data_IF_317574493072
#
_entry.id   IF_317574493072
#
_cell.length_a   1.000
_cell.length_b   1.000
_cell.length_c   1.000
_cell.angle_alpha   90.00
_cell.angle_beta   90.00
_cell.angle_gamma   90.00
#
_symmetry.space_group_name_H-M   'P 1'
#
loop_
_entity.id
_entity.type
_entity.pdbx_description
1 polymer ?
#
# COMPACT_ATOMS: atom_id res chain seq x y z
N UNK A 1 5.51 6.64 27.06
CA UNK A 1 5.15 5.71 25.92
C UNK A 1 4.60 6.19 24.97
N UNK A 2 4.80 6.15 24.09
CA UNK A 2 4.61 7.21 22.19
C UNK A 2 2.67 6.78 22.10
N UNK A 3 1.96 7.04 22.05
CA UNK A 3 0.30 6.97 22.21
C UNK A 3 0.78 6.63 20.40
N UNK A 4 0.72 5.13 19.92
CA UNK A 4 0.05 4.58 18.93
C UNK A 4 -1.01 5.93 18.32
N UNK A 5 -0.55 6.41 17.43
CA UNK A 5 -1.66 7.11 16.48
C UNK A 5 -1.77 6.54 15.47
N UNK A 6 -3.37 6.07 15.34
CA UNK A 6 -4.14 5.61 14.12
C UNK A 6 -3.78 6.64 13.68
N UNK A 7 -3.11 5.79 12.13
CA UNK A 7 -3.72 6.98 10.96
C UNK A 7 -4.29 5.71 9.76
N UNK A 8 -5.15 6.86 9.27
CA UNK A 8 -6.01 6.75 8.06
C UNK A 8 -5.35 7.98 6.77
N UNK A 9 -5.27 6.98 5.66
CA UNK A 9 -5.12 7.89 4.75
C UNK A 9 -5.33 7.33 3.26
N UNK A 10 -5.21 8.29 2.24
CA UNK A 10 -6.25 7.48 1.29
C UNK A 10 -4.75 7.85 0.45
N UNK A 11 -4.80 6.77 -0.42
CA UNK A 11 -4.22 6.59 -1.96
C UNK A 11 -4.45 6.29 -3.27
N UNK A 12 -4.42 6.67 -4.04
CA UNK A 12 -5.07 6.34 -5.61
C UNK A 12 -3.75 5.21 -6.02
N UNK A 13 -4.53 4.24 -7.08
CA UNK A 13 -3.93 3.42 -7.63
C UNK A 13 -4.71 3.03 -8.49
N UNK A 14 -3.89 2.14 -9.74
CA UNK A 14 -4.62 1.73 -10.58
C UNK A 14 -4.53 0.10 -10.62
N UNK A 15 -4.28 -0.52 -9.70
CA UNK A 15 -4.66 -2.05 -9.42
C UNK A 15 -5.03 -2.34 -7.68
N UNK A 16 -6.02 -2.22 -6.99
CA UNK A 16 -5.66 -2.34 -6.11
C UNK A 16 -5.23 -4.09 -5.04
N UNK A 17 -4.93 -4.83 -6.12
CA UNK A 17 -4.48 -6.13 -6.00
C UNK A 17 -2.93 -5.93 -5.89
N UNK A 18 -2.58 -5.32 -6.26
CA UNK A 18 -1.41 -5.35 -6.70
C UNK A 18 -0.61 -3.93 -4.89
N UNK A 19 -1.87 -3.54 -4.98
CA UNK A 19 -1.45 -2.67 -3.52
C UNK A 19 -2.15 -3.56 -2.24
N UNK A 20 -2.93 -4.89 -2.12
CA UNK A 20 -2.81 -5.49 -1.61
C UNK A 20 -1.64 -6.79 -1.29
N UNK A 21 -1.23 -7.24 -2.01
CA UNK A 21 -0.26 -7.74 -2.29
C UNK A 21 1.07 -6.43 -1.77
N UNK A 22 1.52 -5.53 -1.99
CA UNK A 22 2.34 -4.81 -1.43
C UNK A 22 2.33 -4.46 0.20
N UNK A 23 1.36 -4.37 0.45
CA UNK A 23 1.04 -4.12 2.05
C UNK A 23 1.18 -5.48 2.34
N UNK A 24 0.49 -6.61 2.01
CA UNK A 24 0.77 -7.92 2.93
C UNK A 24 1.91 -8.30 2.67
N UNK A 25 3.01 -7.76 1.52
CA UNK A 25 4.83 -8.18 2.03
C UNK A 25 5.19 -6.71 3.08
N UNK A 26 4.88 -6.07 2.77
CA UNK A 26 5.29 -5.03 3.87
C UNK A 26 4.91 -5.07 5.02
N UNK A 27 4.03 -5.75 5.78
CA UNK A 27 3.56 -5.85 7.35
C UNK A 27 4.53 -7.27 7.12
N UNK A 28 4.61 -8.15 6.65
CA UNK A 28 5.35 -9.21 6.85
C UNK A 28 6.87 -8.80 7.08
N UNK A 29 7.61 -8.13 6.43
CA UNK A 29 8.88 -8.13 6.52
C UNK A 29 9.25 -6.92 7.75
N UNK A 30 8.63 -5.90 8.10
CA UNK A 30 8.69 -4.60 8.68
C UNK A 30 7.83 -4.76 10.17
N UNK A 31 6.86 -5.84 10.72
CA UNK A 31 6.14 -6.03 11.63
C UNK A 31 5.32 -4.69 11.50
N UNK A 32 4.60 -4.38 10.60
CA UNK A 32 3.76 -3.33 10.80
C UNK A 32 2.18 -3.97 10.44
N UNK A 33 1.41 -2.66 10.31
CA UNK A 33 -0.34 -3.47 10.01
C UNK A 33 -0.96 -2.66 9.27
N UNK A 34 -0.93 -2.21 8.40
CA UNK A 34 -1.41 -1.66 7.09
C UNK A 34 -2.26 -2.03 6.27
N UNK A 35 -3.51 -2.12 6.92
CA UNK A 35 -4.73 -2.31 6.11
C UNK A 35 -5.58 -1.38 5.19
N UNK A 36 -6.33 -2.16 4.49
CA UNK A 36 -6.92 -1.34 3.62
C UNK A 36 -8.38 -1.43 3.86
N UNK A 37 -8.97 -0.39 4.27
CA UNK A 37 -10.66 -0.33 5.45
C UNK A 37 -11.41 0.04 3.95
N UNK A 38 -11.37 0.96 3.26
CA UNK A 38 -11.80 1.19 2.10
C UNK A 38 -11.53 1.16 0.64
N UNK A 39 -12.54 0.84 -0.30
CA UNK A 39 -12.62 0.67 -1.70
C UNK A 39 -13.13 1.91 -2.46
N UNK A 40 -13.08 2.76 -3.37
CA UNK A 40 -13.86 3.67 -4.35
C UNK A 40 -13.38 3.02 -5.87
N UNK A 41 -14.31 2.71 -6.16
CA UNK A 41 -14.12 2.42 -8.03
C UNK A 41 -14.33 3.55 -8.51
N UNK A 42 -14.03 4.45 -9.23
CA UNK A 42 -14.40 5.51 -10.27
C UNK A 42 -13.41 5.72 -11.10
N UNK A 43 -12.96 6.50 -11.81
CA UNK A 43 -12.47 6.47 -12.94
C UNK A 43 -11.20 5.74 -12.52
N UNK A 44 -10.53 6.20 -11.04
CA UNK A 44 -9.13 5.98 -10.64
C UNK A 44 -9.32 5.07 -9.50
N UNK A 45 -8.65 4.30 -8.98
CA UNK A 45 -8.91 3.59 -7.72
C UNK A 45 -8.95 4.26 -6.60
N UNK A 46 -8.99 4.55 -5.22
CA UNK A 46 -9.10 5.24 -4.15
C UNK A 46 -9.23 4.29 -3.21
N UNK A 47 -7.43 3.74 -2.51
CA UNK A 47 -8.09 3.00 -1.15
C UNK A 47 -7.72 3.85 0.12
N UNK A 48 -8.65 3.56 0.93
CA UNK A 48 -8.37 4.38 2.54
C UNK A 48 -7.72 3.16 3.10
N UNK A 49 -6.81 3.67 3.27
CA UNK A 49 -5.44 2.85 4.29
C UNK A 49 -5.64 3.62 5.75
N UNK A 50 -5.67 2.25 6.90
CA UNK A 50 -5.21 2.51 8.32
C UNK A 50 -4.60 1.55 8.60
N UNK A 51 -3.26 2.32 9.52
CA UNK A 51 -2.33 1.41 10.41
C UNK A 51 -1.96 2.08 11.63
N UNK A 52 -1.77 1.43 12.53
CA UNK A 52 -1.33 1.86 14.29
C UNK A 52 0.21 1.09 14.82
N UNK A 53 0.78 0.71 13.99
CA UNK A 53 2.00 -0.46 14.39
C UNK A 53 2.66 0.00 12.90
N UNK A 54 3.74 1.58 12.76
CA UNK A 54 4.48 2.21 11.80
C UNK A 54 5.30 3.13 12.03
N UNK A 55 6.28 3.16 11.57
CA UNK A 55 7.23 4.53 11.40
C UNK A 55 6.76 5.32 10.30
N UNK A 56 7.11 6.41 10.15
CA UNK A 56 7.15 7.40 9.42
C UNK A 56 7.63 6.98 8.02
N UNK A 57 9.03 6.78 7.97
CA UNK A 57 9.07 5.78 7.00
C UNK A 57 8.87 4.59 6.45
N UNK A 58 8.08 3.86 6.95
CA UNK A 58 7.20 2.50 6.51
C UNK A 58 6.16 3.16 5.40
N UNK A 59 6.05 4.44 5.04
CA UNK A 59 4.70 5.14 4.12
C UNK A 59 5.42 5.24 3.02
N UNK A 60 6.89 5.82 3.25
CA UNK A 60 7.17 5.72 1.52
C UNK A 60 7.88 4.64 1.89
N UNK A 61 8.33 3.58 2.32
CA UNK A 61 8.70 2.19 1.72
C UNK A 61 7.52 1.11 1.14
N UNK A 62 6.92 1.17 1.85
CA UNK A 62 5.16 1.09 1.11
C UNK A 62 4.49 1.71 0.01
N UNK A 63 5.12 2.90 -0.64
CA UNK A 63 4.64 3.48 -1.85
C UNK A 63 6.27 2.99 -2.56
N UNK A 64 7.26 3.02 -2.69
CA UNK A 64 8.44 2.15 -3.02
C UNK A 64 8.10 0.33 -3.26
N UNK A 65 7.56 0.09 -2.66
CA UNK A 65 7.49 -1.03 -2.75
C UNK A 65 6.14 -1.85 -3.84
N UNK A 66 5.35 -1.02 -3.86
CA UNK A 66 4.36 -0.73 -4.83
C UNK A 66 4.85 -0.74 -6.22
N UNK A 67 5.62 0.68 -6.33
CA UNK A 67 6.37 0.78 -7.55
C UNK A 67 7.01 -0.42 -7.81
N UNK A 68 8.14 -1.01 -7.16
CA UNK A 68 8.92 -2.18 -7.55
C UNK A 68 7.74 -3.28 -8.07
N UNK A 69 7.38 -3.88 -6.72
CA UNK A 69 5.82 -4.72 -7.74
C UNK A 69 5.35 -4.43 -9.05
N UNK A 70 4.81 -2.93 -9.28
CA UNK A 70 4.30 -2.74 -10.44
C UNK A 70 5.14 -2.69 -11.81
N UNK A 71 6.57 -2.03 -11.18
CA UNK A 71 7.79 -2.27 -12.38
C UNK A 71 7.75 -3.56 -13.12
N UNK A 72 8.39 -4.56 -12.27
CA UNK A 72 8.81 -6.30 -12.75
C UNK A 72 7.46 -6.60 -13.14
N UNK A 73 6.11 -6.43 -12.92
CA UNK A 73 4.57 -6.62 -13.37
C UNK A 73 4.80 -6.68 -14.86
N UNK A 74 5.04 -5.12 -14.99
CA UNK A 74 5.03 -4.31 -16.63
C UNK A 74 6.56 -5.27 -17.22
N UNK A 75 7.95 -5.48 -16.75
CA UNK A 75 8.97 -6.39 -17.49
C UNK A 75 8.23 -7.55 -17.82
N UNK A 76 7.56 -8.42 -17.11
CA UNK A 76 6.98 -9.59 -17.73
C UNK A 76 5.41 -9.55 -18.58
N UNK A 77 4.84 -8.02 -18.81
CA UNK A 77 3.91 -7.97 -20.03
C UNK A 77 2.48 -8.17 -19.11
N UNK A 78 2.63 -7.93 -17.33
CA UNK A 78 1.28 -8.41 -16.92
C UNK A 78 0.67 -7.49 -16.80
N UNK A 79 1.21 -6.09 -16.92
CA UNK A 79 0.27 -5.05 -16.69
C UNK A 79 1.17 -3.92 -17.92
N UNK A 80 0.62 -2.91 -18.80
CA UNK A 80 0.91 -2.50 -19.55
C UNK A 80 -0.01 -0.88 -19.64
N UNK A 81 1.15 -0.35 -18.72
CA UNK A 81 0.51 1.53 -18.37
C UNK A 81 1.09 1.93 -19.57
#
# INVERSE_FOLDING_TARGET
MEESKELIFEVMVMYEDILEKAIMQHNHWNDTNFEIIEVIYDDLIFCKIKVTKYTTGDLFRLGYRLSVIEHLMKEKGEIDW
#
